data_IF_389581199463
#
_entry.id   IF_389581199463
#
_cell.length_a   1.000
_cell.length_b   1.000
_cell.length_c   1.000
_cell.angle_alpha   90.00
_cell.angle_beta   90.00
_cell.angle_gamma   90.00
#
_symmetry.space_group_name_H-M   'P 1'
#
loop_
_entity.id
_entity.type
_entity.pdbx_description
1 polymer ?
#
# COMPACT_ATOMS: atom_id res chain seq x y z
N UNK A 1 14.74 25.23 3.11
CA UNK A 1 13.56 24.54 2.59
C UNK A 1 14.12 23.10 2.53
N UNK A 2 12.48 22.96 3.55
CA UNK A 2 13.32 21.05 3.88
C UNK A 2 11.89 19.95 3.02
N UNK A 3 12.52 18.56 2.88
CA UNK A 3 11.25 17.90 1.82
C UNK A 3 9.44 18.27 2.51
N UNK A 4 9.26 18.79 3.64
CA UNK A 4 7.70 18.80 3.88
C UNK A 4 7.21 19.87 3.32
N UNK A 5 8.34 21.12 2.83
CA UNK A 5 8.10 22.77 2.37
C UNK A 5 7.92 21.92 0.94
N UNK A 6 8.31 21.38 0.19
CA UNK A 6 7.32 20.83 -1.56
C UNK A 6 6.44 20.49 -1.29
N UNK A 7 6.30 19.00 -0.16
CA UNK A 7 4.87 18.72 -0.29
C UNK A 7 3.51 20.19 -0.05
N UNK A 8 4.01 21.22 1.31
CA UNK A 8 3.01 21.78 1.34
C UNK A 8 2.68 22.75 0.45
N UNK A 9 3.60 23.36 -0.59
CA UNK A 9 3.53 24.17 -1.65
C UNK A 9 2.87 23.82 -2.83
N UNK A 10 3.21 22.24 -2.67
CA UNK A 10 2.20 21.38 -3.81
C UNK A 10 1.16 21.55 -3.71
N UNK A 11 0.49 21.17 -2.63
CA UNK A 11 -0.88 21.38 -1.95
C UNK A 11 -1.43 22.34 -2.12
N UNK A 12 -0.95 23.84 -1.87
CA UNK A 12 -1.13 24.80 -2.25
C UNK A 12 -1.55 25.06 -3.44
N UNK A 13 -1.12 24.70 -4.28
CA UNK A 13 -1.10 25.26 -5.77
C UNK A 13 -2.12 23.90 -6.72
N UNK A 14 -2.11 22.71 -6.05
CA UNK A 14 -3.29 21.39 -6.62
C UNK A 14 -4.72 21.23 -5.75
N UNK A 15 -4.66 21.80 -4.24
CA UNK A 15 -5.83 21.62 -3.94
C UNK A 15 -6.48 22.84 -3.20
N UNK A 16 -7.17 23.16 -3.23
CA UNK A 16 -8.55 24.14 -2.42
C UNK A 16 -8.50 24.37 -1.25
N UNK A 17 -9.05 24.80 -0.89
CA UNK A 17 -9.17 24.58 0.48
C UNK A 17 -10.36 23.61 1.59
N UNK A 18 -11.07 23.60 0.72
CA UNK A 18 -11.75 22.28 1.02
C UNK A 18 -11.41 20.99 0.53
N UNK A 19 -10.05 21.09 0.35
CA UNK A 19 -9.76 19.42 -0.27
C UNK A 19 -9.94 19.33 -2.41
N UNK A 20 -10.51 20.17 -2.93
CA UNK A 20 -11.24 19.95 -4.58
C UNK A 20 -9.94 20.27 -5.22
N UNK A 21 -9.70 19.88 -6.28
CA UNK A 21 -8.55 20.33 -7.45
C UNK A 21 -9.11 21.79 -7.77
N UNK A 22 -7.43 22.28 -7.82
CA UNK A 22 -7.38 23.51 -8.50
C UNK A 22 -7.48 23.35 -10.25
N UNK A 23 -7.69 24.67 -10.86
CA UNK A 23 -7.30 24.61 -12.09
C UNK A 23 -6.46 23.96 -12.45
N UNK A 24 -5.26 24.16 -11.97
CA UNK A 24 -3.76 23.46 -12.13
C UNK A 24 -3.32 22.44 -11.48
N UNK A 25 -4.21 21.82 -10.80
CA UNK A 25 -4.30 19.87 -10.37
C UNK A 25 -5.19 19.27 -12.04
N UNK A 26 -6.71 19.81 -12.23
CA UNK A 26 -6.79 19.67 -13.64
C UNK A 26 -6.16 19.60 -14.56
N UNK A 27 -5.26 20.55 -15.38
CA UNK A 27 -4.20 21.08 -15.98
C UNK A 27 -2.91 19.44 -15.85
N UNK A 28 -2.65 19.52 -14.68
CA UNK A 28 -1.47 18.68 -14.70
C UNK A 28 -2.03 17.33 -14.41
N UNK A 29 -3.79 16.71 -13.72
CA UNK A 29 -3.36 15.27 -14.31
C UNK A 29 -4.26 15.02 -15.64
N UNK A 30 -4.43 15.51 -16.26
CA UNK A 30 -4.47 15.41 -17.61
C UNK A 30 -3.37 14.79 -18.34
N UNK A 31 -2.13 14.89 -17.77
CA UNK A 31 -1.04 14.55 -18.33
C UNK A 31 -0.65 13.23 -18.08
N UNK A 32 -1.39 12.72 -16.97
CA UNK A 32 -1.04 11.35 -16.73
C UNK A 32 -1.94 10.51 -16.81
N UNK A 33 -1.57 9.41 -18.02
CA UNK A 33 -2.52 7.75 -18.18
C UNK A 33 -3.01 7.55 -16.71
N UNK A 34 -1.60 6.88 -16.23
CA UNK A 34 -1.92 6.19 -15.10
C UNK A 34 -0.78 6.84 -13.85
N UNK A 35 -1.20 7.16 -12.29
CA UNK A 35 -1.03 7.00 -11.39
C UNK A 35 -0.40 5.49 -10.44
N UNK A 36 0.94 5.41 -10.29
CA UNK A 36 1.15 4.42 -9.60
C UNK A 36 2.24 4.88 -8.74
N UNK A 37 1.43 4.32 -7.07
CA UNK A 37 1.99 4.46 -6.38
C UNK A 37 2.44 3.11 -5.33
N UNK A 38 4.10 2.96 -5.09
CA UNK A 38 4.17 1.95 -4.48
C UNK A 38 4.40 1.87 -3.18
N UNK A 39 4.74 1.06 -2.54
CA UNK A 39 4.55 1.04 -0.29
C UNK A 39 3.80 2.19 -0.22
N UNK A 40 2.69 1.75 -0.28
CA UNK A 40 1.37 2.82 -0.14
C UNK A 40 1.40 2.91 1.66
N UNK A 41 1.40 1.64 1.91
CA UNK A 41 1.19 1.82 3.68
C UNK A 41 2.48 2.56 4.25
N UNK A 42 3.18 3.16 3.27
CA UNK A 42 4.33 4.55 4.24
C UNK A 42 4.07 5.82 4.22
N UNK A 43 2.83 5.53 3.26
CA UNK A 43 2.56 7.30 2.29
C UNK A 43 1.74 7.99 3.84
N UNK A 44 1.78 9.41 3.75
CA UNK A 44 0.92 10.04 5.05
C UNK A 44 -0.20 10.75 4.11
N UNK A 45 -0.76 11.46 5.17
CA UNK A 45 -1.83 12.20 4.87
C UNK A 45 -2.00 13.24 3.40
N UNK A 46 -0.59 13.73 3.60
CA UNK A 46 -0.48 15.20 2.77
C UNK A 46 -0.16 14.49 1.45
N UNK A 47 0.94 13.36 1.49
CA UNK A 47 0.76 12.74 -0.17
C UNK A 47 -0.36 11.95 -0.83
N UNK A 48 -1.20 11.32 0.40
CA UNK A 48 -2.36 11.00 -0.19
C UNK A 48 -3.13 12.11 -0.82
N UNK A 49 -3.21 13.35 -0.45
CA UNK A 49 -4.10 14.14 -1.14
C UNK A 49 -3.46 14.29 -2.10
N UNK A 50 -1.88 14.41 -2.58
CA UNK A 50 -1.49 15.12 -3.63
C UNK A 50 -1.60 13.81 -4.60
N UNK A 51 -1.58 12.53 -4.68
CA UNK A 51 -1.97 11.77 -5.09
C UNK A 51 -3.38 11.71 -5.72
N UNK A 52 -4.31 12.17 -5.12
CA UNK A 52 -5.73 12.31 -5.30
C UNK A 52 -5.72 13.89 -5.94
N UNK A 53 -5.02 14.45 -6.00
CA UNK A 53 -5.07 15.84 -6.86
C UNK A 53 -4.41 15.79 -8.13
N UNK A 54 -3.60 14.80 -8.66
CA UNK A 54 -2.68 14.45 -10.01
C UNK A 54 -3.53 12.92 -10.64
N UNK A 55 -4.48 12.54 -9.74
CA UNK A 55 -5.53 11.74 -10.84
C UNK A 55 -6.36 11.74 -11.26
N UNK A 56 -6.93 11.25 -11.80
CA UNK A 56 -8.60 11.28 -12.90
C UNK A 56 -9.76 12.35 -11.58
N UNK A 57 -10.68 13.06 -12.00
CA UNK A 57 -11.93 13.26 -11.29
C UNK A 57 -12.41 12.15 -10.33
N UNK A 58 -12.78 10.92 -11.18
CA UNK A 58 -13.15 10.10 -10.72
C UNK A 58 -11.94 8.62 -9.89
N UNK A 59 -10.59 9.46 -9.83
CA UNK A 59 -9.55 8.54 -9.49
C UNK A 59 -9.29 7.14 -10.36
N UNK A 60 -9.86 6.69 -11.53
CA UNK A 60 -9.92 5.47 -12.29
C UNK A 60 -8.57 4.94 -13.36
N UNK A 61 -7.64 6.31 -12.81
CA UNK A 61 -6.41 6.22 -13.17
C UNK A 61 -5.12 5.56 -11.90
N UNK A 62 -5.96 5.44 -10.72
CA UNK A 62 -4.63 5.38 -9.50
C UNK A 62 -4.70 3.53 -9.57
N UNK A 63 -3.35 3.74 -9.09
CA UNK A 63 -3.29 2.19 -8.41
C UNK A 63 -2.00 2.05 -7.43
N UNK A 64 -2.42 1.39 -5.89
CA UNK A 64 -1.76 1.34 -5.12
C UNK A 64 -0.89 0.49 -5.23
N UNK A 65 0.04 -0.14 -4.84
CA UNK A 65 0.75 -1.47 -4.17
C UNK A 65 1.05 -1.13 -2.73
N UNK A 66 1.34 -2.27 -1.71
CA UNK A 66 1.58 -2.01 -0.63
C UNK A 66 1.29 -3.68 0.37
N UNK A 67 1.63 -3.35 1.33
CA UNK A 67 1.65 -4.77 2.35
C UNK A 67 1.84 -4.12 3.70
N UNK A 68 0.91 -3.54 4.43
CA UNK A 68 0.47 -3.18 5.81
C UNK A 68 1.41 -3.87 6.99
N UNK A 69 1.50 -4.63 6.83
CA UNK A 69 2.60 -5.82 7.44
C UNK A 69 4.05 -5.41 7.56
N UNK A 70 4.22 -4.74 6.36
CA UNK A 70 5.53 -3.74 6.43
C UNK A 70 5.53 -2.50 6.95
N UNK A 71 4.76 -2.51 7.08
CA UNK A 71 4.16 -0.34 7.83
C UNK A 71 5.37 -0.21 8.87
N UNK A 72 6.49 0.33 8.29
CA UNK A 72 7.00 0.91 10.14
C UNK A 72 8.12 2.14 10.19
N UNK A 73 7.05 3.20 9.52
CA UNK A 73 7.49 4.14 9.21
C UNK A 73 6.53 5.49 9.86
N UNK A 74 5.63 4.98 10.89
CA UNK A 74 5.14 5.64 11.54
C UNK A 74 5.29 6.92 12.10
N UNK A 75 6.92 6.73 12.79
CA UNK A 75 7.87 7.72 13.03
C UNK A 75 8.02 8.99 12.36
N UNK A 76 7.60 8.56 10.66
CA UNK A 76 7.95 9.79 9.95
C UNK A 76 6.36 10.38 9.04
N UNK A 77 5.28 9.70 10.11
CA UNK A 77 4.35 10.19 9.78
C UNK A 77 3.31 9.09 8.77
N UNK A 78 3.76 8.42 8.53
CA UNK A 78 3.03 7.32 7.52
C UNK A 78 2.13 6.50 8.50
N UNK A 79 0.50 6.62 7.38
CA UNK A 79 -0.23 6.63 8.32
C UNK A 79 -1.12 5.47 7.46
N UNK A 80 -0.53 3.99 7.73
CA UNK A 80 -0.88 2.77 7.41
C UNK A 80 -2.63 2.76 7.39
N UNK A 81 -3.06 3.11 8.17
CA UNK A 81 -4.83 3.37 8.09
C UNK A 81 -5.52 3.42 6.87
N UNK A 82 -4.91 4.58 6.22
CA UNK A 82 -5.39 5.65 4.30
C UNK A 82 -5.23 4.34 3.91
N UNK A 83 -4.04 3.14 3.89
CA UNK A 83 -4.40 2.00 2.89
C UNK A 83 -5.38 0.71 3.46
N UNK A 84 -5.28 0.54 4.63
CA UNK A 84 -6.14 -0.36 5.16
C UNK A 84 -8.10 0.12 4.55
N UNK A 85 -8.04 1.25 4.99
CA UNK A 85 -9.38 1.69 4.85
C UNK A 85 -9.71 1.48 3.00
N UNK A 86 -9.15 1.78 2.46
CA UNK A 86 -9.33 1.54 0.86
C UNK A 86 -8.93 0.21 0.99
N UNK A 87 -8.34 -0.47 1.11
CA UNK A 87 -8.40 -2.27 0.86
C UNK A 87 -9.72 -2.45 1.52
N UNK A 88 -10.23 -2.42 2.76
CA UNK A 88 -11.27 -2.66 3.18
C UNK A 88 -12.63 -2.34 2.43
N UNK A 89 -12.76 -1.25 1.67
CA UNK A 89 -13.90 -0.09 1.40
C UNK A 89 -14.42 -0.80 -0.20
N UNK A 90 -12.57 -1.88 -0.88
CA UNK A 90 -13.01 -1.59 -2.16
C UNK A 90 -13.68 -3.35 -2.35
N UNK A 91 -14.24 -3.78 -3.58
CA UNK A 91 -14.57 -5.23 -3.94
C UNK A 91 -13.14 -5.98 -4.10
N UNK A 92 -13.11 -7.39 -4.18
CA UNK A 92 -12.46 -7.94 -5.13
C UNK A 92 -12.41 -7.81 -6.57
N UNK A 93 -10.96 -7.51 -6.94
CA UNK A 93 -11.33 -7.84 -8.38
C UNK A 93 -11.60 -8.78 -9.14
N UNK A 94 -12.58 -8.64 -9.92
CA UNK A 94 -13.62 -10.24 -11.00
C UNK A 94 -13.24 -9.32 -12.53
N UNK A 95 -12.62 -10.00 -13.21
CA UNK A 95 -12.78 -9.68 -14.58
C UNK A 95 -14.49 -8.99 -15.26
N UNK A 96 -14.38 -7.85 -15.34
CA UNK A 96 -15.66 -6.78 -16.11
C UNK A 96 -16.01 -6.05 -14.91
N UNK A 97 -15.87 -6.75 -13.38
CA UNK A 97 -16.28 -5.99 -12.01
C UNK A 97 -16.82 -5.18 -11.95
N UNK A 98 -16.99 -4.43 -11.16
CA UNK A 98 -17.37 -3.08 -10.56
C UNK A 98 -15.10 -2.32 -10.37
N UNK A 99 -15.26 -1.23 -10.28
CA UNK A 99 -14.15 -0.61 -9.84
C UNK A 99 -14.68 0.77 -9.11
N UNK A 100 -13.89 1.12 -8.10
CA UNK A 100 -12.36 0.34 -7.61
C UNK A 100 -12.45 -1.07 -7.35
N UNK A 101 -10.93 -1.87 -7.33
CA UNK A 101 -11.22 -3.55 -6.56
C UNK A 101 -10.03 -3.58 -6.47
N UNK A 102 -9.59 -4.30 -5.25
CA UNK A 102 -8.43 -4.64 -4.72
C UNK A 102 -8.42 -5.92 -4.90
N UNK A 103 -6.53 -6.46 -5.51
CA UNK A 103 -5.75 -7.63 -6.18
C UNK A 103 -4.83 -8.18 -5.06
N UNK A 104 -4.97 -9.32 -4.19
CA UNK A 104 -4.40 -9.76 -3.02
C UNK A 104 -3.87 -10.40 -4.22
N UNK A 105 -2.23 -10.18 -3.98
CA UNK A 105 -0.58 -10.73 -3.79
C UNK A 105 -0.24 -11.76 -2.83
N UNK A 106 -0.63 -12.84 -2.67
CA UNK A 106 -0.41 -13.49 -1.28
C UNK A 106 1.00 -14.35 -1.99
N UNK A 107 1.37 -15.10 -3.06
CA UNK A 107 2.10 -15.80 -3.24
C UNK A 107 3.87 -15.06 -3.29
N UNK A 108 4.78 -15.59 -2.70
CA UNK A 108 6.40 -15.11 -2.22
C UNK A 108 7.17 -16.20 -3.31
N UNK A 109 7.59 -15.53 -4.13
CA UNK A 109 8.51 -15.93 -5.46
C UNK A 109 9.62 -15.80 -4.92
N UNK A 110 10.47 -14.98 -3.60
CA UNK A 110 11.42 -14.79 -3.37
C UNK A 110 12.26 -15.30 -2.51
N UNK A 111 11.65 -16.09 -1.52
CA UNK A 111 11.82 -16.80 -0.31
C UNK A 111 11.87 -18.25 -0.63
N UNK A 112 13.17 -18.67 0.17
CA UNK A 112 12.69 -20.88 0.27
C UNK A 112 11.72 -20.87 1.35
N UNK A 113 10.78 -21.64 0.62
CA UNK A 113 9.58 -22.10 1.57
C UNK A 113 10.19 -22.83 3.22
N UNK A 114 11.14 -23.11 3.64
CA UNK A 114 10.86 -22.95 5.15
C UNK A 114 11.43 -22.00 5.40
N UNK A 115 11.68 -20.76 4.81
CA UNK A 115 11.79 -19.45 5.45
C UNK A 115 10.34 -18.88 5.57
N UNK A 116 9.42 -19.35 4.29
CA UNK A 116 8.35 -18.66 4.51
C UNK A 116 7.50 -19.45 5.86
N UNK A 117 7.30 -20.54 6.28
CA UNK A 117 6.75 -21.43 6.94
C UNK A 117 7.30 -20.77 8.30
N UNK A 118 8.79 -20.19 8.62
CA UNK A 118 9.12 -19.82 9.97
C UNK A 118 8.89 -18.26 9.97
N UNK A 119 8.95 -17.56 8.96
CA UNK A 119 8.18 -16.04 9.06
C UNK A 119 6.23 -16.35 9.47
N UNK A 120 5.73 -17.40 8.66
CA UNK A 120 4.50 -17.84 9.01
C UNK A 120 3.78 -17.94 10.34
N UNK A 121 5.11 -18.68 10.90
CA UNK A 121 5.15 -19.27 12.28
C UNK A 121 5.34 -18.20 13.62
N UNK A 122 6.28 -17.02 13.13
CA UNK A 122 6.61 -16.32 13.95
C UNK A 122 5.66 -15.04 13.97
N UNK A 123 5.36 -14.61 13.18
CA UNK A 123 4.42 -13.54 12.35
C UNK A 123 2.70 -14.43 13.11
N UNK A 124 2.45 -15.52 12.86
CA UNK A 124 1.04 -16.03 13.67
C UNK A 124 1.28 -15.69 15.32
N UNK A 125 2.09 -15.79 15.86
CA UNK A 125 2.19 -15.50 17.12
C UNK A 125 2.46 -14.55 17.61
N UNK A 126 3.00 -13.16 17.05
CA UNK A 126 3.35 -11.90 17.06
C UNK A 126 2.59 -11.12 16.83
N UNK A 127 2.00 -10.78 15.70
CA UNK A 127 0.82 -10.15 14.57
C UNK A 127 -0.38 -9.92 15.00
N UNK A 128 -1.07 -8.92 15.38
CA UNK A 128 -2.41 -8.85 15.75
C UNK A 128 -2.67 -7.47 15.66
N UNK A 129 -3.82 -7.09 15.25
CA UNK A 129 -4.61 -5.52 14.82
C UNK A 129 -4.01 -4.96 15.95
N UNK A 130 -3.51 -5.21 17.42
CA UNK A 130 -3.39 -4.22 18.36
C UNK A 130 -1.60 -4.35 18.09
N UNK A 131 -1.00 -4.83 17.66
CA UNK A 131 0.62 -5.26 17.26
C UNK A 131 0.52 -5.18 15.77
N UNK A 132 0.75 -4.34 14.74
CA UNK A 132 1.19 -4.43 13.50
C UNK A 132 -0.48 -4.30 12.33
N UNK A 133 -1.12 -3.65 13.07
CA UNK A 133 -2.48 -2.92 12.48
C UNK A 133 -3.43 -4.41 11.48
N UNK A 134 -2.70 -5.63 11.56
CA UNK A 134 -3.96 -6.83 10.93
C UNK A 134 -3.62 -7.69 11.92
N UNK A 135 -4.29 -8.85 12.00
CA UNK A 135 -4.46 -10.51 12.20
C UNK A 135 -3.97 -10.96 11.23
N UNK A 136 -2.50 -11.54 11.32
CA UNK A 136 -1.94 -12.70 10.86
C UNK A 136 -2.94 -13.89 9.99
N UNK A 137 -3.47 -13.82 9.75
CA UNK A 137 -4.14 -14.94 9.28
C UNK A 137 -4.55 -15.11 7.91
N UNK A 138 -5.17 -16.45 7.73
CA UNK A 138 -5.61 -16.14 6.16
C UNK A 138 -4.71 -15.39 4.88
N UNK A 139 -5.57 -14.53 4.15
CA UNK A 139 -5.04 -13.70 3.23
C UNK A 139 -3.56 -13.13 3.63
N UNK A 140 -3.70 -12.56 4.82
CA UNK A 140 -2.61 -12.45 5.43
C UNK A 140 -0.91 -13.11 5.03
N UNK A 141 -1.03 -14.89 5.48
CA UNK A 141 -0.48 -15.26 5.44
C UNK A 141 0.53 -15.30 4.03
N UNK A 142 2.13 -15.41 3.93
CA UNK A 142 2.68 -16.04 2.84
C UNK A 142 1.96 -16.69 2.44
N UNK A 143 2.25 -17.12 1.27
CA UNK A 143 2.24 -18.40 0.38
C UNK A 143 3.37 -18.62 -0.30
N UNK A 144 3.66 -20.53 -0.57
CA UNK A 144 4.62 -20.37 -1.42
C UNK A 144 4.53 -20.07 -2.69
N UNK A 145 5.37 -19.59 -3.52
CA UNK A 145 5.16 -19.21 -5.35
C UNK A 145 5.45 -19.71 -6.27
N UNK A 146 6.72 -20.94 -5.51
CA UNK A 146 7.34 -21.85 -6.64
C UNK A 146 7.91 -22.41 -5.34
N UNK A 147 7.64 -23.68 -6.28
CA UNK A 147 8.19 -25.31 -6.18
C UNK A 147 10.10 -24.95 -6.52
N UNK A 148 10.67 -24.98 -6.06
CA UNK A 148 12.28 -24.95 -7.00
C UNK A 148 12.74 -25.95 -6.65
N UNK A 149 12.45 -27.02 -5.17
CA UNK A 149 13.10 -27.91 -5.19
C UNK A 149 14.19 -27.55 -3.66
N UNK A 150 14.55 -26.36 -3.49
CA UNK A 150 15.02 -26.03 -2.74
C UNK A 150 14.24 -25.38 -1.24
N UNK A 151 14.51 -26.36 -0.23
CA UNK A 151 13.97 -26.28 0.57
C UNK A 151 14.97 -25.00 2.08
N UNK A 152 15.87 -24.79 1.38
CA UNK A 152 16.75 -24.09 2.47
C UNK A 152 17.71 -24.78 3.41
N UNK A 153 18.52 -24.70 4.43
CA UNK A 153 18.22 -25.04 5.65
C UNK A 153 17.63 -24.04 7.02
N UNK A 154 17.69 -24.70 8.19
CA UNK A 154 16.82 -24.67 9.35
C UNK A 154 17.35 -23.13 9.50
N UNK A 155 16.46 -22.23 9.83
CA UNK A 155 16.61 -21.07 10.07
C UNK A 155 17.43 -21.29 11.71
N UNK A 156 18.48 -20.65 11.97
CA UNK A 156 19.11 -20.32 13.37
C UNK A 156 18.29 -19.11 14.37
N UNK A 157 18.32 -19.02 15.22
CA UNK A 157 17.64 -17.82 16.55
C UNK A 157 18.62 -17.89 17.38
N UNK A 158 20.15 -17.18 16.93
CA UNK A 158 20.83 -17.02 18.45
C UNK A 158 20.28 -15.70 19.45
#
# INVERSE_FOLDING_TARGET
>A
MEYSDFEHLALELLCGENGEKTAVARTVSRGFDAVLVDEYQDTNALQALLYQCLANDDGSNLFFVGDVKQSIYRFRLASPEIFIGKRGGFAPYTPGGPHPATVTLGHNFRSAGNIIDQINDVFACMMSRTVGDVDYNGDEMLVRGADDGYDGGPMELD
#
